data_IF_364122190361
#
_entry.id   IF_364122190361
#
_cell.length_a   1.000
_cell.length_b   1.000
_cell.length_c   1.000
_cell.angle_alpha   90.00
_cell.angle_beta   90.00
_cell.angle_gamma   90.00
#
_symmetry.space_group_name_H-M   'P 1'
#
loop_
_entity.id
_entity.type
_entity.pdbx_description
1 polymer ?
#
# COMPACT_ATOMS: atom_id res chain seq x y z
N UNK A 1 0.85 -3.63 4.31
CA UNK A 1 -0.41 -3.38 3.51
C UNK A 1 -1.63 -3.20 3.58
N UNK A 2 -2.09 -4.60 4.51
CA UNK A 2 -3.22 -5.02 5.21
C UNK A 2 -4.56 -3.45 5.19
N UNK A 3 -3.49 -2.68 6.50
CA UNK A 3 -4.03 -1.45 7.34
C UNK A 3 -4.89 -0.35 6.09
N UNK A 4 -3.59 -0.38 5.14
CA UNK A 4 -3.34 0.92 4.07
C UNK A 4 -4.82 0.14 2.91
N UNK A 5 -5.10 -1.28 2.69
CA UNK A 5 -5.83 -1.83 2.09
C UNK A 5 -7.49 -1.61 2.74
N UNK A 6 -7.39 -1.66 3.68
CA UNK A 6 -8.87 -1.80 4.41
C UNK A 6 -9.20 0.19 4.59
N UNK A 7 -7.91 0.60 5.21
CA UNK A 7 -8.50 2.20 5.16
C UNK A 7 -9.13 2.67 3.62
N UNK A 8 -8.71 2.06 2.41
CA UNK A 8 -8.97 2.45 1.31
C UNK A 8 -10.53 2.01 0.82
N UNK A 9 -10.51 1.02 1.23
CA UNK A 9 -12.10 0.62 1.07
C UNK A 9 -12.95 0.75 2.03
N UNK A 10 -12.63 1.38 3.13
CA UNK A 10 -13.30 1.89 4.28
C UNK A 10 -13.93 3.62 3.63
N UNK A 11 -12.95 3.78 2.58
CA UNK A 11 -13.34 5.05 2.60
C UNK A 11 -14.27 5.03 0.89
N UNK A 12 -13.85 4.31 -0.20
CA UNK A 12 -13.90 3.88 -1.08
C UNK A 12 -15.94 3.21 -1.32
N UNK A 13 -16.08 3.07 0.23
CA UNK A 13 -17.48 2.58 0.34
C UNK A 13 -18.36 3.43 1.11
N UNK A 14 -17.44 5.09 0.62
CA UNK A 14 -18.55 6.02 1.28
C UNK A 14 -18.75 7.26 -0.03
N UNK A 15 -17.61 6.64 -1.30
CA UNK A 15 -17.56 7.84 -2.10
C UNK A 15 -18.68 7.54 -3.17
N UNK A 16 -18.99 8.50 -4.03
CA UNK A 16 -20.52 8.22 -4.77
C UNK A 16 -19.99 7.38 -5.96
N UNK A 17 -20.47 6.12 -6.58
CA UNK A 17 -20.57 5.05 -7.07
C UNK A 17 -19.41 5.37 -8.60
N UNK A 18 -20.08 6.38 -9.06
CA UNK A 18 -19.14 6.91 -10.51
C UNK A 18 -17.80 7.53 -10.39
N UNK A 19 -17.33 7.57 -9.34
CA UNK A 19 -16.10 8.35 -8.62
C UNK A 19 -15.05 6.90 -8.44
N UNK A 20 -13.81 6.95 -9.21
CA UNK A 20 -12.48 5.90 -9.30
C UNK A 20 -11.57 6.42 -7.96
N UNK A 21 -11.05 5.92 -7.40
CA UNK A 21 -9.96 6.34 -6.29
C UNK A 21 -8.95 6.66 -7.43
N UNK A 22 -8.10 7.89 -7.17
CA UNK A 22 -7.22 8.17 -8.01
C UNK A 22 -5.50 8.76 -7.07
N UNK A 23 -6.30 9.02 -5.90
CA UNK A 23 -4.72 8.75 -4.80
C UNK A 23 -5.46 9.13 -3.51
N UNK A 24 -4.42 8.42 -2.64
CA UNK A 24 -4.72 7.99 -1.51
C UNK A 24 -3.35 8.80 -0.50
N UNK A 25 -3.17 9.78 0.55
CA UNK A 25 -2.02 9.72 0.88
C UNK A 25 -2.28 9.09 2.73
N UNK A 26 -1.14 9.45 3.45
CA UNK A 26 -1.38 8.59 4.56
C UNK A 26 -0.35 8.78 5.65
N UNK A 27 -0.64 8.46 6.86
CA UNK A 27 0.80 8.28 7.86
C UNK A 27 0.45 6.80 8.76
N UNK A 28 0.80 5.96 8.76
CA UNK A 28 1.57 5.39 10.00
C UNK A 28 1.83 6.21 11.42
N UNK A 29 0.94 6.08 12.36
CA UNK A 29 1.02 7.23 13.17
C UNK A 29 1.25 6.26 14.54
N UNK A 30 1.22 4.83 14.87
CA UNK A 30 1.41 4.17 15.81
C UNK A 30 1.66 2.63 15.38
N UNK A 31 2.42 1.47 15.59
CA UNK A 31 1.97 0.23 15.43
C UNK A 31 0.68 -0.41 15.95
N UNK A 32 0.17 -1.24 15.07
CA UNK A 32 -0.87 -1.53 15.03
C UNK A 32 -0.92 -3.01 15.64
N UNK A 33 -1.56 -3.60 16.71
CA UNK A 33 -1.59 -4.68 17.30
C UNK A 33 -2.34 -5.54 16.48
N UNK A 34 -1.84 -6.82 16.32
CA UNK A 34 -2.06 -7.66 15.20
C UNK A 34 -3.60 -8.29 15.85
N UNK A 35 -4.04 -8.51 16.97
CA UNK A 35 -4.86 -9.20 17.57
C UNK A 35 -6.08 -8.42 18.11
N UNK A 36 -6.08 -7.35 17.95
CA UNK A 36 -7.04 -6.10 18.39
C UNK A 36 -7.48 -5.71 16.89
N UNK A 37 -8.66 -5.31 16.36
CA UNK A 37 -9.68 -4.91 15.48
C UNK A 37 -9.11 -3.45 14.95
N UNK A 38 -9.18 -3.03 14.08
CA UNK A 38 -9.20 -1.91 13.73
C UNK A 38 -10.66 -1.48 13.25
N UNK A 39 -11.31 -0.11 14.15
CA UNK A 39 -12.04 0.47 13.30
C UNK A 39 -11.47 1.86 12.80
N UNK A 40 -12.43 1.72 11.27
CA UNK A 40 -11.82 2.96 10.56
C UNK A 40 -13.23 3.96 10.12
N UNK A 41 -13.08 5.00 11.03
CA UNK A 41 -13.92 6.22 10.96
C UNK A 41 -13.70 6.86 9.71
N UNK A 42 -14.70 7.27 9.00
CA UNK A 42 -14.61 8.28 7.63
C UNK A 42 -15.18 9.41 7.56
N UNK A 43 -14.58 10.53 7.27
CA UNK A 43 -15.64 11.54 7.41
C UNK A 43 -15.53 12.04 5.72
N UNK A 44 -16.69 12.50 5.30
CA UNK A 44 -16.47 13.49 4.23
C UNK A 44 -15.99 14.83 3.88
N UNK A 45 -14.89 15.06 3.42
CA UNK A 45 -14.52 16.25 3.34
C UNK A 45 -14.73 16.90 2.04
N UNK A 46 -15.34 16.11 0.95
CA UNK A 46 -15.88 16.80 -0.36
C UNK A 46 -16.31 16.26 -1.02
N UNK A 47 -17.66 16.32 -1.80
CA UNK A 47 -18.39 16.01 -2.43
C UNK A 47 -18.83 17.06 -3.50
N UNK A 48 -17.31 17.36 -4.84
CA UNK A 48 -17.89 18.35 -5.44
C UNK A 48 -18.76 17.26 -6.59
N UNK A 49 -18.70 18.19 -8.07
CA UNK A 49 -19.43 17.49 -9.46
C UNK A 49 -18.74 16.52 -9.91
N UNK A 50 -17.20 16.39 -9.66
CA UNK A 50 -16.30 15.87 -10.34
C UNK A 50 -15.01 14.98 -9.45
N UNK A 51 -15.05 15.59 -8.29
CA UNK A 51 -14.45 15.16 -7.06
C UNK A 51 -14.90 15.16 -6.16
N UNK A 52 -14.38 13.68 -5.36
CA UNK A 52 -14.82 13.32 -3.85
C UNK A 52 -13.44 13.51 -2.97
N UNK A 53 -13.63 13.94 -1.77
CA UNK A 53 -12.36 13.33 -0.96
C UNK A 53 -13.11 12.59 0.28
N UNK A 54 -11.92 12.12 1.18
CA UNK A 54 -12.27 11.21 2.09
C UNK A 54 -11.38 11.65 3.19
N UNK A 55 -11.37 11.58 4.47
CA UNK A 55 -10.38 11.19 5.80
C UNK A 55 -11.04 9.94 6.56
N UNK A 56 -10.33 9.37 6.27
CA UNK A 56 -9.58 8.15 7.13
C UNK A 56 -8.94 7.99 8.52
N UNK A 57 -9.67 7.84 9.34
CA UNK A 57 -8.94 7.59 10.79
C UNK A 57 -9.28 6.35 11.08
N UNK A 58 -7.43 5.49 11.38
CA UNK A 58 -7.87 4.08 11.78
C UNK A 58 -7.54 4.10 13.64
N UNK A 59 -8.49 3.78 14.04
CA UNK A 59 -8.16 3.54 15.64
C UNK A 59 -8.03 2.46 16.07
N UNK A 60 -7.53 1.39 17.12
CA UNK A 60 -7.42 0.54 18.04
C UNK A 60 -7.78 0.64 19.48
N UNK A 61 -8.45 -0.06 20.41
CA UNK A 61 -8.49 -0.19 21.50
C UNK A 61 -7.10 -0.20 22.67
N UNK A 62 -7.29 0.59 23.19
CA UNK A 62 -5.21 0.74 24.05
C UNK A 62 -5.54 -0.15 25.21
N UNK A 63 -4.59 -0.40 26.16
CA UNK A 63 -4.35 -1.09 26.83
C UNK A 63 -5.03 -0.49 27.98
N UNK A 64 -5.40 0.28 28.47
CA UNK A 64 -6.57 1.26 29.58
C UNK A 64 -8.06 0.61 29.39
N UNK A 65 -9.41 0.76 29.71
CA UNK A 65 -10.47 0.89 29.77
C UNK A 65 -10.33 2.17 29.40
N UNK A 66 -11.25 1.84 27.90
CA UNK A 66 -11.38 3.54 27.60
C UNK A 66 -10.36 3.85 26.52
N UNK A 67 -9.07 3.60 26.48
CA UNK A 67 -8.21 3.77 25.91
C UNK A 67 -8.57 3.95 24.29
N UNK A 68 -8.33 4.89 22.93
CA UNK A 68 -8.23 4.87 21.75
C UNK A 68 -7.09 5.14 21.37
N UNK A 69 -6.32 4.31 20.62
CA UNK A 69 -4.72 4.52 19.73
C UNK A 69 -5.08 4.91 18.17
N UNK A 70 -4.44 5.63 17.87
CA UNK A 70 -4.97 6.31 16.35
C UNK A 70 -3.48 5.62 15.35
N UNK A 71 -3.63 4.47 14.81
CA UNK A 71 -2.97 3.72 14.16
C UNK A 71 -2.31 4.51 12.65
N UNK A 72 -3.23 4.91 11.92
CA UNK A 72 -3.55 5.29 10.67
C UNK A 72 -3.97 6.27 10.54
N UNK A 73 -3.61 7.41 10.12
CA UNK A 73 -4.51 8.71 9.35
C UNK A 73 -4.28 8.29 7.70
N UNK A 74 -5.33 8.78 6.91
CA UNK A 74 -5.07 8.56 5.56
C UNK A 74 -6.07 9.17 5.00
N UNK A 75 -5.98 10.44 3.99
CA UNK A 75 -6.90 11.40 2.83
C UNK A 75 -6.88 10.70 1.83
N UNK A 76 -8.09 9.87 1.33
CA UNK A 76 -8.17 10.12 -0.51
C UNK A 76 -9.05 10.51 -1.21
N UNK A 77 -8.36 10.70 -2.31
CA UNK A 77 -8.92 11.37 -3.39
C UNK A 77 -9.85 10.77 -4.38
N UNK A 78 -11.10 10.93 -4.93
CA UNK A 78 -11.43 10.31 -6.14
C UNK A 78 -12.22 10.74 -6.83
N UNK A 79 -12.04 10.71 -8.47
CA UNK A 79 -12.54 11.81 -9.39
C UNK A 79 -13.63 10.75 -9.90
N UNK A 80 -14.52 11.66 -11.24
CA UNK A 80 -15.13 10.23 -12.15
C UNK A 80 -14.28 10.71 -13.55
N UNK A 81 -14.08 9.03 -14.12
CA UNK A 81 -13.41 9.28 -15.50
C UNK A 81 -13.31 10.64 -16.08
N UNK A 82 -12.21 11.09 -16.76
CA UNK A 82 -12.25 12.32 -17.49
C UNK A 82 -11.08 12.12 -18.86
N UNK A 83 -11.13 12.58 -19.68
CA UNK A 83 -10.57 12.71 -21.14
C UNK A 83 -9.86 13.71 -20.94
N UNK A 84 -8.48 13.25 -21.23
CA UNK A 84 -7.34 14.32 -20.85
C UNK A 84 -5.82 13.89 -21.82
N UNK A 85 -4.67 14.76 -21.98
CA UNK A 85 -3.22 14.06 -22.66
C UNK A 85 -2.88 13.06 -21.28
N UNK A 86 -2.38 12.16 -22.09
CA UNK A 86 -1.94 10.84 -21.53
C UNK A 86 -0.49 10.40 -21.72
N UNK A 87 0.26 10.35 -20.96
CA UNK A 87 2.22 9.92 -20.88
C UNK A 87 2.20 9.11 -19.83
N UNK A 88 3.33 8.60 -20.14
CA UNK A 88 3.87 7.88 -19.34
C UNK A 88 5.45 7.56 -19.97
N UNK A 89 6.30 7.62 -18.62
CA UNK A 89 7.48 7.31 -19.22
C UNK A 89 7.61 5.79 -19.18
N UNK A 90 8.12 5.20 -20.13
CA UNK A 90 8.60 3.79 -20.56
C UNK A 90 9.51 2.97 -19.15
N UNK A 91 8.99 1.56 -19.22
CA UNK A 91 10.05 1.05 -17.95
C UNK A 91 11.11 0.90 -18.00
N UNK A 92 11.88 0.78 -17.84
CA UNK A 92 13.30 0.70 -18.39
C UNK A 92 13.95 -0.97 -18.09
N UNK A 93 12.73 -2.02 -17.05
CA UNK A 93 12.67 -3.26 -16.68
C UNK A 93 12.50 -4.13 -17.41
N UNK A 94 13.14 -5.03 -18.14
CA UNK A 94 13.26 -6.47 -19.00
C UNK A 94 11.46 -6.55 -18.44
N UNK A 95 10.52 -6.82 -19.90
CA UNK A 95 9.43 -7.23 -19.29
C UNK A 95 9.42 -8.99 -19.53
N UNK A 96 9.81 -9.49 -18.21
CA UNK A 96 10.03 -11.09 -17.86
C UNK A 96 8.85 -11.84 -17.32
N UNK A 97 8.59 -13.01 -17.56
CA UNK A 97 7.10 -13.74 -17.50
C UNK A 97 7.62 -14.15 -15.87
N UNK A 98 6.98 -13.71 -15.24
CA UNK A 98 7.09 -13.53 -13.40
C UNK A 98 7.14 -15.68 -13.43
N UNK A 99 6.05 -15.82 -13.74
CA UNK A 99 6.28 -17.55 -13.66
C UNK A 99 7.26 -17.92 -14.41
N UNK A 100 8.15 -17.39 -15.13
CA UNK A 100 9.28 -17.90 -15.43
C UNK A 100 10.88 -17.96 -14.25
N UNK A 101 10.57 -16.79 -13.79
CA UNK A 101 11.85 -16.43 -12.66
C UNK A 101 11.53 -17.44 -11.18
N UNK A 102 12.32 -17.39 -10.54
CA UNK A 102 12.28 -18.38 -9.23
C UNK A 102 11.50 -17.51 -8.40
N UNK A 103 10.85 -18.39 -7.63
CA UNK A 103 10.49 -18.18 -6.39
C UNK A 103 11.87 -17.30 -5.40
N UNK A 104 10.88 -16.51 -4.58
CA UNK A 104 11.61 -15.57 -3.73
C UNK A 104 12.49 -16.69 -2.85
N UNK A 105 11.79 -17.85 -2.44
CA UNK A 105 12.43 -18.63 -1.37
C UNK A 105 13.59 -19.86 -2.17
N UNK A 106 13.92 -19.27 -3.93
CA UNK A 106 14.64 -20.09 -4.21
C UNK A 106 15.97 -18.76 -4.62
N UNK A 107 16.03 -17.67 -4.29
CA UNK A 107 16.59 -17.00 -4.98
C UNK A 107 18.35 -17.30 -4.16
N UNK A 108 19.36 -17.44 -5.02
CA UNK A 108 20.57 -17.52 -4.63
C UNK A 108 21.11 -17.14 -2.99
N UNK A 109 21.80 -17.66 -2.20
CA UNK A 109 22.16 -16.85 -0.85
C UNK A 109 22.70 -15.65 -0.74
N UNK A 110 23.25 -15.11 -2.07
CA UNK A 110 24.23 -14.21 -2.07
C UNK A 110 22.62 -12.62 -1.85
N UNK A 111 22.17 -13.15 -2.87
CA UNK A 111 20.92 -12.34 -3.55
C UNK A 111 19.92 -12.35 -2.34
N UNK A 112 20.01 -13.42 -1.67
CA UNK A 112 18.78 -13.24 -1.07
C UNK A 112 19.34 -12.47 0.69
N UNK A 113 20.46 -12.71 1.18
CA UNK A 113 21.04 -11.70 2.14
C UNK A 113 20.92 -10.31 1.52
N UNK A 114 21.66 -10.21 0.34
CA UNK A 114 21.36 -8.74 -0.36
C UNK A 114 19.86 -7.81 0.04
N UNK A 115 19.23 -8.52 -0.61
CA UNK A 115 18.18 -8.25 -0.73
C UNK A 115 17.43 -8.16 1.15
N UNK A 116 17.76 -8.76 2.30
CA UNK A 116 17.69 -8.94 3.20
C UNK A 116 18.23 -7.55 4.07
N UNK A 117 19.11 -7.04 3.25
CA UNK A 117 20.33 -6.04 3.71
C UNK A 117 19.33 -4.67 3.69
N UNK A 118 18.71 -4.80 2.30
CA UNK A 118 18.27 -3.64 2.10
C UNK A 118 16.63 -3.36 2.37
N UNK A 119 15.69 -4.69 2.33
CA UNK A 119 14.86 -4.39 3.16
C UNK A 119 14.71 -4.06 4.89
N UNK A 120 15.85 -4.62 5.36
CA UNK A 120 15.47 -4.29 6.93
C UNK A 120 15.38 -5.72 7.32
N UNK A 121 14.41 -6.21 6.93
CA UNK A 121 13.83 -7.25 7.44
C UNK A 121 14.21 -8.58 6.67
N UNK A 122 13.92 -9.94 6.94
CA UNK A 122 13.57 -11.52 6.54
C UNK A 122 11.59 -10.86 5.83
N UNK A 123 12.05 -11.03 4.28
CA UNK A 123 10.60 -11.05 3.96
C UNK A 123 10.18 -12.68 3.84
N UNK A 124 9.11 -12.81 4.54
CA UNK A 124 8.37 -14.09 5.06
C UNK A 124 7.10 -13.48 4.38
N UNK A 125 6.94 -14.09 3.38
CA UNK A 125 5.78 -13.25 2.97
C UNK A 125 4.18 -14.42 2.53
N UNK A 126 3.55 -14.47 3.72
CA UNK A 126 2.67 -15.45 3.72
C UNK A 126 1.09 -15.43 2.62
N UNK A 127 1.11 -14.79 2.02
CA UNK A 127 0.10 -14.02 1.03
C UNK A 127 0.52 -13.55 -0.44
N UNK A 128 1.70 -13.47 -0.71
CA UNK A 128 1.96 -13.03 -1.85
C UNK A 128 3.08 -13.62 -2.49
N UNK A 129 3.24 -14.14 -3.69
CA UNK A 129 4.03 -14.69 -4.40
C UNK A 129 4.83 -13.80 -5.30
N UNK A 130 6.19 -13.20 -4.81
CA UNK A 130 6.75 -12.60 -5.10
C UNK A 130 7.92 -13.04 -6.10
N UNK A 131 8.38 -12.54 -6.75
CA UNK A 131 9.36 -12.67 -8.49
C UNK A 131 9.98 -11.88 -8.83
N UNK A 132 11.80 -11.81 -8.22
CA UNK A 132 12.37 -10.61 -8.80
C UNK A 132 12.91 -10.67 -10.23
N UNK A 133 12.92 -10.09 -10.92
CA UNK A 133 12.82 -10.53 -12.25
C UNK A 133 14.44 -9.54 -12.69
N UNK A 134 14.70 -8.58 -11.98
CA UNK A 134 16.58 -8.59 -11.98
C UNK A 134 16.47 -7.33 -10.25
N UNK A 135 16.93 -8.48 -9.34
CA UNK A 135 17.34 -8.07 -8.27
C UNK A 135 18.19 -6.99 -8.07
N UNK A 136 19.81 -6.42 -8.75
CA UNK A 136 20.16 -5.68 -9.10
C UNK A 136 19.84 -4.29 -9.31
N UNK A 137 18.98 -4.24 -10.16
CA UNK A 137 18.24 -3.05 -10.97
C UNK A 137 17.06 -2.59 -9.63
N UNK A 138 16.33 -3.67 -9.62
CA UNK A 138 14.96 -3.25 -8.77
C UNK A 138 15.06 -2.81 -7.64
N UNK A 139 16.13 -3.23 -7.00
CA UNK A 139 16.60 -3.08 -5.59
C UNK A 139 18.01 -1.92 -4.77
N UNK A 140 18.32 -2.07 -6.21
CA UNK A 140 19.75 -0.52 -6.38
C UNK A 140 20.75 -1.55 -5.25
N UNK A 141 20.84 -2.87 -5.70
CA UNK A 141 22.09 -3.86 -5.33
C UNK A 141 23.14 -3.87 -6.03
N UNK A 142 23.10 -3.20 -7.48
CA UNK A 142 24.25 -2.78 -8.15
C UNK A 142 24.60 -1.28 -7.75
N UNK A 143 25.49 -1.36 -6.77
CA UNK A 143 26.64 -0.41 -6.46
C UNK A 143 27.18 -0.40 -8.22
N UNK A 144 27.84 1.14 -8.36
CA UNK A 144 28.68 1.43 -9.27
C UNK A 144 29.82 -0.11 -9.22
#
# INVERSE_FOLDING_TARGET
GQLLGQALMAAAMTAPSERDVTAMQFMFLQSATPERPVDYEVTPLQDGKRFASRHVRGTQAGDGPGQRRVVLDAQVSFAVPMEGPQHTTPTRAALVDPRSLPPFEDLPAETAEAVSRTLGYAFESIGLDLRLADPAQGLGLASP
#
